data_IF_742901370522
#
_entry.id   IF_742901370522
#
_cell.length_a   1.000
_cell.length_b   1.000
_cell.length_c   1.000
_cell.angle_alpha   90.00
_cell.angle_beta   90.00
_cell.angle_gamma   90.00
#
_symmetry.space_group_name_H-M   'P 1'
#
loop_
_entity.id
_entity.type
_entity.pdbx_description
1 polymer ?
#
# COMPACT_ATOMS: atom_id res chain seq x y z
N UNK A 1 -26.82 -1.65 33.33
CA UNK A 1 -26.72 -1.71 32.62
C UNK A 1 -25.24 -2.82 32.13
N UNK A 2 -25.31 -4.16 31.92
CA UNK A 2 -24.64 -5.44 32.03
C UNK A 2 -23.34 -4.96 31.20
N UNK A 3 -22.62 -4.25 31.65
CA UNK A 3 -20.79 -4.48 30.96
C UNK A 3 -20.91 -5.54 30.52
N UNK A 4 -20.89 -5.96 29.30
CA UNK A 4 -20.36 -7.75 28.86
C UNK A 4 -18.76 -7.14 28.34
N UNK A 5 -17.74 -7.82 29.32
CA UNK A 5 -16.73 -7.59 28.76
C UNK A 5 -16.40 -8.00 27.08
N UNK A 6 -15.07 -7.19 26.51
CA UNK A 6 -15.51 -8.09 25.20
C UNK A 6 -14.86 -9.52 25.10
N UNK A 7 -15.55 -9.87 23.98
CA UNK A 7 -15.37 -11.11 23.69
C UNK A 7 -15.01 -11.90 22.32
N UNK A 8 -14.12 -12.94 22.04
CA UNK A 8 -13.85 -13.35 20.81
C UNK A 8 -15.39 -14.11 20.40
N UNK A 9 -16.08 -13.99 19.41
CA UNK A 9 -16.57 -14.93 18.78
C UNK A 9 -16.26 -16.20 18.20
N UNK A 10 -16.91 -17.08 18.43
CA UNK A 10 -16.57 -18.52 17.45
C UNK A 10 -17.49 -18.44 16.68
N UNK A 11 -16.49 -19.24 15.33
CA UNK A 11 -17.50 -19.33 14.09
C UNK A 11 -18.75 -19.70 14.03
N UNK A 12 -19.06 -20.39 15.21
CA UNK A 12 -20.64 -20.82 14.48
C UNK A 12 -21.35 -19.68 15.04
N UNK A 13 -20.76 -18.61 16.42
CA UNK A 13 -21.62 -17.61 16.56
C UNK A 13 -21.80 -16.68 15.57
N UNK A 14 -21.00 -16.49 14.88
CA UNK A 14 -20.38 -15.17 13.59
C UNK A 14 -21.32 -16.40 12.29
N UNK A 15 -21.48 -17.55 12.63
CA UNK A 15 -22.54 -17.95 11.25
C UNK A 15 -23.92 -17.65 11.91
N UNK A 16 -24.96 -17.80 13.56
CA UNK A 16 -25.83 -18.12 13.63
C UNK A 16 -26.48 -16.58 13.71
N UNK A 17 -25.67 -15.53 14.01
CA UNK A 17 -25.70 -13.76 14.05
C UNK A 17 -26.15 -13.69 12.51
N UNK A 18 -25.58 -14.45 11.24
CA UNK A 18 -25.43 -13.83 9.86
C UNK A 18 -24.77 -12.63 10.16
N UNK A 19 -23.76 -12.64 10.57
CA UNK A 19 -22.88 -11.27 10.56
C UNK A 19 -22.92 -10.76 9.07
N UNK A 20 -22.39 -11.98 8.18
CA UNK A 20 -21.89 -11.42 6.71
C UNK A 20 -23.10 -11.79 5.88
N UNK A 21 -22.93 -11.28 4.52
CA UNK A 21 -23.98 -11.31 3.35
C UNK A 21 -22.86 -12.52 2.81
N UNK A 22 -23.35 -13.69 2.30
CA UNK A 22 -22.18 -14.61 1.22
C UNK A 22 -21.06 -15.49 2.12
N UNK A 23 -21.68 -15.47 3.54
CA UNK A 23 -20.50 -16.26 3.72
C UNK A 23 -21.14 -17.85 3.83
N UNK A 24 -19.81 -18.79 3.72
CA UNK A 24 -19.97 -20.21 3.45
C UNK A 24 -19.69 -20.96 4.47
N UNK A 25 -20.45 -22.20 5.36
CA UNK A 25 -20.00 -22.95 6.02
C UNK A 25 -18.57 -23.52 5.92
N UNK A 26 -18.26 -23.68 4.95
CA UNK A 26 -16.82 -23.93 4.82
C UNK A 26 -15.73 -23.14 4.81
N UNK A 27 -15.98 -21.91 5.03
CA UNK A 27 -14.79 -21.00 5.38
C UNK A 27 -14.95 -20.30 6.94
N UNK A 28 -15.83 -20.79 7.72
CA UNK A 28 -15.93 -20.62 8.88
C UNK A 28 -14.86 -21.08 9.87
N UNK A 29 -13.66 -21.05 10.92
CA UNK A 29 -12.65 -21.33 11.34
C UNK A 29 -12.95 -21.10 13.35
N UNK A 30 -12.55 -22.10 13.82
CA UNK A 30 -12.27 -21.84 15.37
C UNK A 30 -13.10 -20.73 15.89
N UNK A 31 -12.17 -19.69 16.08
CA UNK A 31 -12.84 -18.21 16.35
C UNK A 31 -12.46 -16.84 15.13
N UNK A 32 -13.11 -17.43 14.20
CA UNK A 32 -12.64 -16.66 13.03
C UNK A 32 -13.52 -17.25 11.36
N UNK A 33 -13.39 -16.02 10.20
CA UNK A 33 -14.07 -16.12 9.39
C UNK A 33 -13.04 -15.90 7.80
N UNK A 34 -12.72 -17.00 7.09
CA UNK A 34 -11.75 -16.92 5.94
C UNK A 34 -12.91 -15.84 4.89
N UNK A 35 -12.59 -14.79 4.63
CA UNK A 35 -12.65 -13.89 3.64
C UNK A 35 -12.16 -14.47 2.09
N UNK A 36 -12.96 -14.63 1.24
CA UNK A 36 -12.50 -14.54 -0.11
C UNK A 36 -12.65 -13.55 -1.15
N UNK A 37 -11.42 -14.09 -2.23
CA UNK A 37 -11.42 -12.79 -3.02
C UNK A 37 -12.82 -12.95 -4.45
N UNK A 38 -13.35 -11.86 -3.86
CA UNK A 38 -14.51 -11.24 -5.02
C UNK A 38 -14.24 -10.84 -6.02
N UNK A 39 -13.20 -9.96 -5.96
CA UNK A 39 -12.65 -9.14 -6.94
C UNK A 39 -11.21 -8.98 -7.30
N UNK A 40 -10.31 -9.03 -8.70
CA UNK A 40 -9.07 -8.61 -8.66
C UNK A 40 -9.25 -7.12 -9.46
N UNK A 41 -8.50 -6.10 -8.93
CA UNK A 41 -8.46 -4.62 -9.43
C UNK A 41 -7.10 -4.45 -9.60
N UNK A 42 -6.37 -4.38 -10.57
CA UNK A 42 -4.81 -4.14 -11.41
C UNK A 42 -5.02 -2.33 -10.76
N UNK A 43 -3.86 -2.10 -10.91
CA UNK A 43 -3.46 -1.15 -9.98
C UNK A 43 -2.53 0.04 -11.39
N UNK A 44 -2.37 1.29 -11.62
CA UNK A 44 -1.89 1.69 -12.32
C UNK A 44 -1.69 1.84 -14.05
N UNK A 45 -2.32 0.52 -14.24
CA UNK A 45 -2.55 0.62 -15.92
C UNK A 45 -4.53 0.85 -16.16
N UNK A 46 -4.43 1.84 -17.01
CA UNK A 46 -5.90 2.60 -16.99
C UNK A 46 -6.70 1.67 -17.85
N UNK A 47 -6.03 0.84 -18.88
CA UNK A 47 -7.24 -0.13 -19.36
C UNK A 47 -7.43 -1.27 -18.74
N UNK A 48 -6.24 -2.08 -18.13
CA UNK A 48 -6.32 -3.39 -17.31
C UNK A 48 -7.17 -2.97 -16.23
N UNK A 49 -7.07 -1.68 -15.42
CA UNK A 49 -8.18 -1.44 -13.98
C UNK A 49 -9.84 -0.49 -13.80
N UNK A 50 -9.51 -0.24 -15.36
CA UNK A 50 -11.21 -0.11 -15.97
C UNK A 50 -12.07 -1.23 -16.35
N UNK A 51 -12.19 -1.81 -15.92
CA UNK A 51 -13.30 -3.32 -16.13
C UNK A 51 -14.63 -2.73 -15.82
N UNK A 52 -15.44 -3.55 -16.51
CA UNK A 52 -16.90 -3.37 -16.57
C UNK A 52 -16.85 -3.69 -15.13
N UNK A 53 -17.65 -2.67 -14.00
CA UNK A 53 -18.27 -3.43 -13.01
C UNK A 53 -18.84 -4.44 -12.74
N UNK A 54 -17.92 -5.94 -12.14
CA UNK A 54 -18.73 -7.15 -13.01
C UNK A 54 -18.07 -7.98 -13.31
N UNK A 55 -17.13 -7.49 -14.64
CA UNK A 55 -16.22 -8.25 -15.60
C UNK A 55 -14.75 -8.38 -14.31
N UNK A 56 -14.73 -9.68 -14.03
CA UNK A 56 -13.72 -10.01 -13.01
C UNK A 56 -12.33 -10.93 -13.51
N UNK A 57 -11.61 -10.65 -14.11
CA UNK A 57 -10.41 -11.76 -14.24
C UNK A 57 -10.27 -12.41 -13.52
N UNK A 58 -10.43 -13.81 -13.27
CA UNK A 58 -10.48 -15.27 -12.19
C UNK A 58 -9.17 -15.63 -11.73
N UNK A 59 -8.22 -14.91 -12.15
CA UNK A 59 -7.21 -14.95 -11.96
C UNK A 59 -5.69 -14.11 -12.22
N UNK A 60 -5.08 -13.63 -11.42
CA UNK A 60 -3.75 -13.04 -11.49
C UNK A 60 -2.47 -13.48 -10.98
N UNK A 61 -1.44 -13.31 -11.54
CA UNK A 61 -0.18 -13.55 -11.38
C UNK A 61 0.62 -12.14 -10.72
N UNK A 62 0.66 -12.13 -9.08
CA UNK A 62 1.41 -10.43 -9.08
C UNK A 62 2.75 -10.76 -8.84
N UNK A 63 3.14 -10.20 -10.04
CA UNK A 63 4.90 -10.10 -10.40
C UNK A 63 5.83 -9.38 -8.96
N UNK A 64 6.70 -9.82 -8.85
CA UNK A 64 7.43 -8.88 -7.61
C UNK A 64 7.75 -6.86 -7.93
N UNK A 65 7.01 -6.71 -6.38
CA UNK A 65 7.18 -5.35 -6.41
C UNK A 65 5.53 -5.18 -7.02
N UNK A 66 5.15 -5.87 -7.58
CA UNK A 66 3.42 -5.36 -8.19
C UNK A 66 2.57 -5.13 -7.13
N UNK A 67 1.81 -4.39 -7.08
CA UNK A 67 0.47 -4.00 -6.20
C UNK A 67 -0.83 -4.42 -6.67
N UNK A 68 -1.62 -5.23 -6.20
CA UNK A 68 -2.93 -4.97 -7.09
C UNK A 68 -4.09 -4.76 -6.18
N UNK A 69 -5.08 -4.06 -6.00
CA UNK A 69 -6.41 -4.12 -5.25
C UNK A 69 -7.20 -5.48 -5.03
N UNK A 70 -7.48 -6.29 -4.32
CA UNK A 70 -8.73 -7.32 -3.67
C UNK A 70 -9.70 -6.64 -2.93
N UNK A 71 -11.33 -7.31 -3.17
CA UNK A 71 -12.15 -6.98 -2.68
C UNK A 71 -12.68 -8.23 -2.34
N UNK A 72 -13.47 -8.51 -0.97
CA UNK A 72 -13.93 -9.74 -0.43
C UNK A 72 -15.43 -10.02 -1.39
N UNK A 73 -15.70 -11.61 -1.47
CA UNK A 73 -17.14 -11.64 -2.07
C UNK A 73 -18.11 -11.48 -1.16
N UNK A 74 -17.42 -11.73 0.33
CA UNK A 74 -18.59 -11.90 1.80
C UNK A 74 -18.81 -9.85 1.53
N UNK A 75 -19.90 -9.37 2.68
CA UNK A 75 -20.31 -7.90 2.90
C UNK A 75 -20.64 -8.30 4.32
N UNK A 76 -20.14 -7.31 4.94
CA UNK A 76 -20.17 -7.16 6.54
C UNK A 76 -22.25 -6.50 6.21
N UNK A 77 -22.45 -6.92 7.30
CA UNK A 77 -23.87 -6.44 7.79
C UNK A 77 -24.58 -5.45 8.22
N UNK A 78 -24.92 -4.33 7.76
CA UNK A 78 -25.77 -3.54 8.88
C UNK A 78 -26.18 -4.01 9.83
N UNK A 79 -26.17 -3.50 11.34
CA UNK A 79 -26.87 -3.96 12.30
C UNK A 79 -26.25 -4.55 13.53
N UNK A 80 -24.94 -4.67 13.25
CA UNK A 80 -24.15 -5.14 14.12
C UNK A 80 -23.19 -4.32 15.01
N UNK A 81 -23.94 -3.50 15.88
CA UNK A 81 -23.64 -2.36 16.47
C UNK A 81 -22.05 -2.71 17.63
N UNK A 82 -22.61 -3.47 18.17
CA UNK A 82 -21.82 -4.51 19.39
C UNK A 82 -20.62 -5.45 18.69
N UNK A 83 -20.40 -5.36 17.57
CA UNK A 83 -19.49 -6.38 16.88
C UNK A 83 -18.46 -5.40 16.28
N UNK A 84 -16.97 -5.43 16.50
CA UNK A 84 -16.12 -5.10 16.13
C UNK A 84 -15.10 -6.37 14.97
N UNK A 85 -14.28 -6.09 14.43
CA UNK A 85 -13.50 -6.89 13.56
C UNK A 85 -12.18 -6.74 13.44
N UNK A 86 -11.49 -7.39 13.76
CA UNK A 86 -9.98 -7.38 13.06
C UNK A 86 -9.72 -8.37 11.99
N UNK A 87 -9.44 -7.54 10.64
CA UNK A 87 -9.07 -7.68 9.58
C UNK A 87 -7.27 -8.43 9.33
N UNK A 88 -6.77 -9.71 9.12
CA UNK A 88 -5.07 -9.87 8.95
C UNK A 88 -5.23 -10.89 7.69
N UNK A 89 -4.28 -10.81 6.66
CA UNK A 89 -3.81 -11.19 5.67
C UNK A 89 -3.84 -12.83 6.24
N UNK A 90 -4.11 -13.50 5.26
CA UNK A 90 -3.42 -14.76 6.05
C UNK A 90 -2.18 -14.92 5.96
N UNK A 91 -1.97 -16.30 7.14
CA UNK A 91 -0.35 -16.35 7.28
C UNK A 91 0.16 -17.38 5.98
N UNK A 92 -0.38 -17.99 5.23
CA UNK A 92 -0.48 -18.43 4.15
C UNK A 92 0.23 -17.28 2.91
N UNK A 93 -0.16 -16.53 3.18
CA UNK A 93 0.14 -15.25 1.67
C UNK A 93 1.22 -14.63 2.02
N UNK A 94 1.08 -14.39 3.60
CA UNK A 94 2.48 -13.36 3.85
C UNK A 94 3.84 -14.38 4.12
N UNK A 95 3.38 -15.96 4.10
CA UNK A 95 5.33 -16.89 3.46
C UNK A 95 5.19 -16.97 2.48
N UNK A 96 3.95 -16.63 1.31
CA UNK A 96 4.55 -16.72 -0.22
C UNK A 96 5.00 -15.23 -0.13
N UNK A 97 5.38 -13.94 0.79
CA UNK A 97 5.68 -13.34 0.09
C UNK A 97 4.64 -11.63 0.09
N UNK A 98 3.84 -12.14 0.10
CA UNK A 98 2.02 -11.15 0.28
C UNK A 98 2.57 -10.55 1.72
N UNK A 99 2.27 -9.19 1.15
CA UNK A 99 1.36 -7.75 2.25
C UNK A 99 0.46 -7.15 1.91
N UNK A 100 -0.24 -7.21 2.94
CA UNK A 100 -2.08 -6.53 2.34
C UNK A 100 -1.60 -5.07 3.55
N UNK A 101 -1.57 -4.13 2.22
CA UNK A 101 -1.93 -2.49 3.06
C UNK A 101 -3.66 -2.44 3.16
N UNK A 102 -3.85 -1.79 4.63
CA UNK A 102 -4.89 -1.57 5.18
C UNK A 102 -5.81 -2.80 5.88
N UNK A 103 -4.97 -3.97 6.37
CA UNK A 103 -5.57 -4.45 7.49
C UNK A 103 -5.88 -4.20 8.97
N UNK A 104 -6.48 -3.94 9.43
CA UNK A 104 -6.54 -3.22 10.68
C UNK A 104 -8.37 -3.90 11.51
N UNK A 105 -8.76 -2.74 11.90
CA UNK A 105 -10.28 -2.74 12.74
C UNK A 105 -10.86 -2.22 11.66
N UNK A 106 -12.03 -3.40 11.77
CA UNK A 106 -13.70 -3.10 10.92
C UNK A 106 -14.35 -2.40 12.20
N UNK A 107 -14.79 -1.32 11.87
CA UNK A 107 -15.68 -0.07 13.09
C UNK A 107 -16.55 -1.49 12.87
N UNK A 108 -17.68 -1.18 14.37
CA UNK A 108 -19.04 -1.36 13.99
C UNK A 108 -20.09 -1.09 13.50
N UNK A 109 -20.61 -2.04 13.09
CA UNK A 109 -22.22 -1.23 12.30
C UNK A 109 -21.31 -0.87 10.32
N UNK A 110 -20.17 -0.82 10.27
CA UNK A 110 -19.71 -1.44 9.24
C UNK A 110 -20.46 -2.19 8.29
N UNK A 111 -21.45 -1.46 7.06
CA UNK A 111 -21.75 -2.31 5.49
C UNK A 111 -21.44 -2.28 4.90
N UNK A 112 -20.39 -3.35 3.96
CA UNK A 112 -20.16 -3.45 2.95
C UNK A 112 -19.13 -4.58 2.99
N UNK A 113 -18.21 -4.80 1.74
CA UNK A 113 -16.87 -5.41 1.31
C UNK A 113 -15.90 -5.28 2.01
N UNK A 114 -14.77 -5.86 2.31
CA UNK A 114 -13.07 -5.20 2.48
C UNK A 114 -12.66 -5.36 1.22
N UNK A 115 -12.08 -4.42 1.53
CA UNK A 115 -10.98 -3.91 -0.03
C UNK A 115 -9.47 -4.04 0.64
N UNK A 116 -8.14 -4.53 0.02
CA UNK A 116 -7.06 -4.55 -0.12
C UNK A 116 -5.98 -4.51 -0.66
N UNK A 117 -5.07 -3.67 -1.11
CA UNK A 117 -3.84 -3.31 -2.03
C UNK A 117 -3.12 -4.63 -1.35
N UNK A 118 -2.69 -5.42 -2.26
CA UNK A 118 -1.72 -6.65 -1.71
C UNK A 118 -0.84 -6.24 -2.88
N UNK A 119 0.74 -6.43 -2.18
CA UNK A 119 1.69 -6.10 -3.01
C UNK A 119 2.66 -7.75 -2.50
N UNK A 120 3.28 -7.89 -3.87
CA UNK A 120 4.07 -8.77 -3.88
C UNK A 120 5.41 -8.51 -2.94
N UNK A 121 6.26 -8.83 -2.05
CA UNK A 121 8.01 -8.63 -1.56
C UNK A 121 8.55 -9.89 -2.25
N UNK A 122 8.48 -10.74 -2.74
CA UNK A 122 8.58 -12.23 -3.00
C UNK A 122 9.28 -11.94 -4.09
N UNK A 123 10.54 -12.76 -4.46
CA UNK A 123 11.55 -12.95 -5.95
C UNK A 123 10.62 -13.66 -7.01
N UNK A 124 9.11 -13.74 -6.25
CA UNK A 124 8.52 -15.10 -7.31
C UNK A 124 7.07 -14.77 -7.61
N UNK A 125 6.31 -14.69 -8.93
CA UNK A 125 5.22 -14.31 -9.16
C UNK A 125 4.28 -15.08 -8.10
N UNK A 126 3.38 -14.26 -7.85
CA UNK A 126 2.60 -15.24 -6.66
C UNK A 126 1.11 -15.48 -7.46
N UNK A 127 0.10 -16.37 -7.95
CA UNK A 127 -0.98 -16.49 -8.77
C UNK A 127 -2.26 -16.69 -7.48
N UNK A 128 -2.87 -15.41 -7.78
CA UNK A 128 -4.17 -15.43 -7.10
C UNK A 128 -5.31 -15.50 -7.45
N UNK A 129 -6.41 -15.96 -6.75
CA UNK A 129 -7.93 -16.46 -7.93
C UNK A 129 -9.30 -15.46 -7.15
N UNK A 130 -10.53 -15.64 -8.12
CA UNK A 130 -11.29 -14.92 -7.33
C UNK A 130 -11.95 -16.47 -6.32
N UNK A 131 -12.35 -16.23 -5.54
CA UNK A 131 -12.84 -17.33 -4.44
C UNK A 131 -11.98 -18.19 -3.62
N UNK A 132 -10.40 -17.60 -3.88
CA UNK A 132 -8.99 -17.60 -2.92
C UNK A 132 -9.55 -17.07 -1.46
N UNK A 133 -9.00 -17.77 -0.29
CA UNK A 133 -9.22 -17.18 1.12
C UNK A 133 -8.14 -16.18 0.84
N UNK A 134 -8.47 -15.11 1.45
CA UNK A 134 -7.16 -14.18 1.24
C UNK A 134 -7.53 -13.30 2.84
N UNK A 135 -8.55 -13.13 3.59
CA UNK A 135 -8.56 -12.41 5.00
C UNK A 135 -8.83 -13.39 5.83
N UNK A 136 -8.42 -12.97 6.97
CA UNK A 136 -8.91 -13.71 8.26
C UNK A 136 -9.24 -12.76 9.13
N UNK A 137 -10.91 -12.84 9.67
CA UNK A 137 -11.67 -11.80 10.45
C UNK A 137 -11.52 -12.49 11.87
N UNK A 138 -11.51 -11.57 12.64
CA UNK A 138 -11.63 -11.64 14.05
C UNK A 138 -12.95 -11.42 14.90
N UNK A 139 -13.95 -11.73 15.08
CA UNK A 139 -15.52 -11.24 15.33
C UNK A 139 -14.92 -10.44 17.15
N UNK A 140 -15.02 -9.50 17.51
CA UNK A 140 -14.86 -8.68 18.78
C UNK A 140 -15.93 -8.68 19.31
N UNK A 141 -17.04 -9.31 20.04
CA UNK A 141 -18.53 -8.73 20.69
C UNK A 141 -17.59 -7.92 21.85
N UNK A 142 -18.04 -6.91 21.96
CA UNK A 142 -18.07 -5.65 23.15
C UNK A 142 -19.51 -5.01 23.32
N UNK A 143 -20.12 -4.11 24.20
CA UNK A 143 -21.08 -3.35 24.37
C UNK A 143 -21.65 -2.48 23.63
N UNK A 144 -22.35 -1.92 23.48
CA UNK A 144 -23.56 -0.54 22.78
C UNK A 144 -22.70 0.82 22.78
N UNK A 145 -21.88 1.19 21.80
CA UNK A 145 -20.89 2.02 21.53
C UNK A 145 -21.61 3.35 21.96
N UNK A 146 -21.75 3.95 22.93
CA UNK A 146 -22.61 5.54 23.33
C UNK A 146 -22.54 6.64 22.24
N UNK A 147 -23.34 7.44 21.74
CA UNK A 147 -23.68 8.34 20.43
C UNK A 147 -22.34 8.74 20.61
N UNK A 148 -21.96 9.85 21.70
CA UNK A 148 -20.97 10.29 21.94
C UNK A 148 -19.58 9.56 20.95
N UNK A 149 -19.57 8.61 21.17
CA UNK A 149 -17.86 7.60 20.65
C UNK A 149 -18.11 7.17 19.55
N UNK A 150 -19.58 7.38 18.99
CA UNK A 150 -19.88 6.56 17.77
C UNK A 150 -19.39 6.98 16.57
N UNK A 151 -18.28 6.39 15.57
CA UNK A 151 -18.09 7.14 14.07
C UNK A 151 -19.46 7.29 13.12
N UNK A 152 -19.03 7.92 12.20
CA UNK A 152 -20.19 7.56 11.47
C UNK A 152 -19.98 6.04 10.80
N UNK A 153 -21.54 5.89 10.40
CA UNK A 153 -21.25 4.58 9.80
C UNK A 153 -20.99 4.38 8.33
N UNK A 154 -19.89 3.76 7.63
CA UNK A 154 -19.93 3.19 6.31
C UNK A 154 -20.91 2.72 6.00
N UNK A 155 -21.61 3.17 4.93
CA UNK A 155 -22.67 3.14 4.07
C UNK A 155 -22.72 2.81 2.82
N UNK A 156 -22.27 2.34 2.15
CA UNK A 156 -22.28 2.45 0.60
C UNK A 156 -22.57 1.14 -0.05
N UNK A 157 -23.29 1.11 -1.26
CA UNK A 157 -23.07 -0.57 -1.76
C UNK A 157 -22.27 -0.53 -2.11
N UNK A 158 -21.85 -2.26 -2.44
CA UNK A 158 -21.16 -2.95 -3.69
C UNK A 158 -20.84 -2.21 -4.33
N UNK A 159 -21.69 -1.61 -5.38
CA UNK A 159 -20.94 -0.97 -6.63
C UNK A 159 -20.45 0.76 -6.52
N UNK A 160 -20.69 1.28 -5.47
CA UNK A 160 -20.13 2.47 -4.49
C UNK A 160 -18.91 2.02 -4.27
N UNK A 161 -18.79 1.41 -3.44
CA UNK A 161 -17.50 0.65 -3.18
C UNK A 161 -16.72 -0.14 -3.83
N UNK A 162 -16.71 -0.58 -5.07
CA UNK A 162 -16.04 -0.87 -6.35
C UNK A 162 -15.52 0.41 -7.11
N UNK A 163 -16.22 1.50 -7.35
CA UNK A 163 -15.72 2.21 -8.00
C UNK A 163 -15.12 3.30 -6.96
N UNK A 164 -14.69 3.60 -6.09
CA UNK A 164 -14.24 3.72 -4.95
C UNK A 164 -12.88 3.11 -4.56
N UNK A 165 -12.95 2.18 -4.70
CA UNK A 165 -11.72 1.13 -5.06
C UNK A 165 -11.14 1.23 -6.58
N UNK A 166 -11.89 1.54 -7.56
CA UNK A 166 -11.21 1.54 -8.94
C UNK A 166 -10.73 2.94 -9.07
N UNK A 167 -11.02 3.87 -8.43
CA UNK A 167 -10.47 5.46 -8.53
C UNK A 167 -9.19 5.31 -7.40
N UNK A 168 -9.43 4.96 -6.29
CA UNK A 168 -8.01 4.65 -5.67
C UNK A 168 -7.02 3.66 -5.97
N UNK A 169 -6.95 2.54 -6.70
CA UNK A 169 -6.12 1.59 -7.41
C UNK A 169 -5.87 2.95 -8.84
N UNK A 170 -6.68 3.91 -9.54
CA UNK A 170 -5.88 4.53 -10.60
C UNK A 170 -5.38 5.83 -10.53
N UNK A 171 -6.04 6.52 -9.35
CA UNK A 171 -5.45 7.72 -8.99
C UNK A 171 -3.98 7.90 -7.57
N UNK A 172 -4.34 6.99 -6.72
CA UNK A 172 -3.32 7.19 -5.47
C UNK A 172 -2.35 6.03 -5.32
N UNK A 173 -2.22 4.57 -5.74
CA UNK A 173 -1.22 3.69 -5.97
C UNK A 173 -0.52 3.78 -7.00
N UNK A 174 1.03 3.63 -7.24
CA UNK A 174 1.59 3.72 -7.89
C UNK A 174 1.56 1.97 -8.46
N UNK A 175 1.85 1.58 -9.53
CA UNK A 175 2.06 0.51 -9.82
C UNK A 175 2.96 -0.31 -9.60
N UNK A 176 4.11 -0.04 -8.56
CA UNK A 176 4.89 -1.10 -8.15
C UNK A 176 5.02 0.18 -6.94
N UNK A 177 5.25 -1.04 -5.67
CA UNK A 177 6.00 -0.49 -4.44
C UNK A 177 7.03 0.52 -3.85
N UNK A 178 7.49 1.19 -3.84
CA UNK A 178 8.58 2.32 -4.03
C UNK A 178 9.08 1.87 -5.60
N UNK A 179 8.44 3.00 -6.20
CA UNK A 179 9.07 3.59 -7.73
C UNK A 179 10.46 3.97 -7.26
N UNK A 180 11.47 3.18 -7.22
CA UNK A 180 12.67 2.84 -7.25
C UNK A 180 13.05 3.65 -8.15
N UNK A 181 13.02 3.60 -9.53
CA UNK A 181 12.79 4.09 -10.85
C UNK A 181 13.00 5.57 -10.67
N UNK A 182 11.91 6.28 -10.30
CA UNK A 182 11.14 7.60 -10.19
C UNK A 182 12.49 8.09 -9.18
N UNK A 183 12.43 7.51 -7.85
CA UNK A 183 13.32 8.07 -6.77
C UNK A 183 14.90 7.86 -7.31
N UNK A 184 15.57 7.29 -8.22
CA UNK A 184 16.60 7.29 -8.75
C UNK A 184 16.85 8.39 -9.44
N UNK A 185 15.99 8.39 -10.55
CA UNK A 185 16.09 10.22 -11.83
C UNK A 185 15.82 10.67 -10.83
N UNK A 186 14.71 11.19 -10.16
CA UNK A 186 15.26 12.51 -9.03
C UNK A 186 16.31 12.57 -8.41
N UNK A 187 16.71 11.36 -7.82
CA UNK A 187 18.48 11.21 -7.26
C UNK A 187 19.18 11.48 -8.50
N UNK A 188 19.49 11.32 -9.35
CA UNK A 188 20.29 11.73 -10.15
C UNK A 188 20.48 12.58 -11.03
N UNK A 189 19.42 13.43 -10.99
CA UNK A 189 19.18 14.51 -11.65
C UNK A 189 19.28 15.39 -10.14
N UNK A 190 19.30 15.52 -9.32
CA UNK A 190 19.73 16.35 -8.10
C UNK A 190 21.37 15.61 -7.94
N UNK A 191 21.89 15.02 -8.26
CA UNK A 191 23.09 14.92 -8.26
C UNK A 191 23.53 15.63 -9.90
N UNK A 192 23.23 15.30 -11.18
CA UNK A 192 23.48 16.01 -11.87
C UNK A 192 23.39 17.85 -12.52
N UNK A 193 22.59 18.27 -11.37
CA UNK A 193 22.45 19.28 -10.99
C UNK A 193 23.71 20.06 -10.32
N UNK A 194 24.12 19.53 -9.81
CA UNK A 194 25.00 19.89 -8.33
C UNK A 194 26.29 19.75 -8.58
N UNK A 195 26.67 19.25 -9.97
CA UNK A 195 28.32 18.15 -10.18
C UNK A 195 29.21 19.29 -10.98
N UNK A 196 28.54 20.10 -12.00
CA UNK A 196 28.95 21.39 -13.13
C UNK A 196 29.61 22.27 -11.85
N UNK A 197 28.59 22.53 -11.14
CA UNK A 197 29.21 23.71 -10.04
C UNK A 197 29.73 23.62 -9.51
N UNK A 198 30.33 22.39 -8.66
CA UNK A 198 31.48 22.21 -8.06
C UNK A 198 32.60 21.42 -8.40
N UNK A 199 32.40 21.13 -10.00
CA UNK A 199 33.91 21.12 -11.29
C UNK A 199 33.91 22.38 -11.59
N UNK A 200 33.18 23.41 -11.86
CA UNK A 200 33.80 24.60 -12.07
C UNK A 200 34.63 25.73 -11.27
N UNK A 201 33.95 25.12 -9.91
CA UNK A 201 34.45 25.94 -8.98
C UNK A 201 36.31 25.30 -8.66
N UNK A 202 36.32 24.36 -8.61
CA UNK A 202 37.56 23.18 -8.81
C UNK A 202 38.79 23.46 -9.61
N UNK A 203 37.89 23.79 -11.04
CA UNK A 203 38.64 23.95 -12.09
C UNK A 203 39.19 25.49 -11.99
N UNK A 204 38.05 26.54 -11.84
CA UNK A 204 38.43 28.11 -10.99
C UNK A 204 39.38 28.08 -10.26
N UNK A 205 39.81 27.26 -9.47
CA UNK A 205 41.24 27.23 -8.15
C UNK A 205 42.29 26.71 -8.55
N UNK A 206 42.18 25.92 -9.50
CA UNK A 206 42.99 25.58 -10.48
C UNK A 206 44.17 26.44 -11.35
N UNK A 207 43.16 27.03 -12.06
CA UNK A 207 43.45 27.69 -12.67
C UNK A 207 44.09 29.11 -12.25
N UNK A 208 43.32 30.16 -11.88
CA UNK A 208 43.45 30.90 -10.45
C UNK A 208 44.97 30.59 -10.05
N UNK A 209 45.37 29.71 -9.55
CA UNK A 209 46.86 28.87 -8.48
C UNK A 209 47.99 29.10 -9.72
N UNK A 210 47.62 28.21 -11.10
CA UNK A 210 48.51 28.26 -11.83
C UNK A 210 48.98 29.68 -12.52
N UNK A 211 47.79 30.58 -12.87
CA UNK A 211 48.05 32.25 -13.03
C UNK A 211 48.96 32.52 -12.01
N UNK A 212 48.55 32.76 -10.96
CA UNK A 212 49.54 33.05 -9.78
C UNK A 212 51.14 32.98 -10.05
N UNK A 213 51.16 31.27 -9.94
CA UNK A 213 52.62 30.61 -10.30
C UNK A 213 53.00 31.09 -11.71
N UNK A 214 52.66 31.49 -12.60
CA UNK A 214 53.16 32.03 -13.91
C UNK A 214 53.36 33.59 -12.82
N UNK A 215 52.66 34.38 -12.93
CA UNK A 215 52.83 35.90 -12.22
C UNK A 215 54.23 35.88 -11.84
N UNK A 216 54.18 35.06 -10.63
CA UNK A 216 55.00 34.85 -9.65
C UNK A 216 56.80 34.77 -10.42
N UNK A 217 56.43 33.61 -11.63
CA UNK A 217 57.47 33.30 -11.96
C UNK A 217 58.30 34.46 -13.21
N UNK A 218 57.43 35.44 -13.50
CA UNK A 218 57.67 36.43 -14.71
C UNK A 218 58.13 37.33 -13.29
N UNK A 219 57.15 38.00 -12.78
CA UNK A 219 58.12 39.00 -11.61
C UNK A 219 59.26 38.90 -11.23
N UNK A 220 59.43 37.20 -10.47
CA UNK A 220 60.65 37.21 -9.81
C UNK A 220 61.87 37.58 -11.34
N UNK A 221 61.69 36.62 -12.52
CA UNK A 221 62.39 36.78 -13.76
C UNK A 221 63.07 38.04 -13.75
N UNK A 222 62.00 39.11 -14.17
CA UNK A 222 62.13 40.55 -13.61
C UNK A 222 62.37 40.97 -13.19
N UNK A 223 62.83 40.87 -11.69
CA UNK A 223 63.29 41.82 -10.60
C UNK A 223 64.58 40.95 -10.64
N UNK A 224 65.11 39.79 -11.12
CA UNK A 224 66.54 39.13 -11.52
C UNK A 224 66.88 39.73 -12.21
N UNK A 225 66.88 40.79 -13.16
CA UNK A 225 67.46 41.24 -14.26
C UNK A 225 67.84 42.66 -14.18
N UNK A 226 66.57 42.99 -12.91
CA UNK A 226 66.83 44.34 -12.87
C UNK A 226 67.91 44.51 -11.34
N UNK A 227 68.42 43.47 -11.15
CA UNK A 227 69.31 42.85 -9.08
C UNK A 227 70.72 42.59 -9.94
N UNK A 228 70.94 43.08 -11.03
CA UNK A 228 72.27 42.19 -12.12
C UNK A 228 72.83 42.78 -12.71
N UNK A 229 71.87 44.65 -12.89
CA UNK A 229 72.86 45.97 -13.78
C UNK A 229 73.52 46.69 -12.37
#
# INVERSE_FOLDING_TARGET
MVSRKPMILLGEQVFDRSLLNGAQAKHFRNASYYLTIGQIVPVGDREESLFEIGSTRKTWSIKPKEMIWVVSSEEFRKGNEDVSCLATLRTTLTKNGLLALNTGIIDPNFSGPIGTAIINFSSKEVPIRVGDEFMRIIFIKHGVISDEFRAKPYDRSKKEYLFEVQELALSKFPTTFLDAQDISEEFYDRLADKWPRYLLKKASFVVTALVSMVVAGVIGALANQYLVD
#
